data_IF_578397068825
#
_entry.id   IF_578397068825
#
_cell.length_a   1.000
_cell.length_b   1.000
_cell.length_c   1.000
_cell.angle_alpha   90.00
_cell.angle_beta   90.00
_cell.angle_gamma   90.00
#
_symmetry.space_group_name_H-M   'P 1'
#
loop_
_entity.id
_entity.type
_entity.pdbx_description
1 polymer ?
#
# COMPACT_ATOMS: atom_id res chain seq x y z
N UNK A 1 -43.89 22.02 23.66
CA UNK A 1 -42.47 22.63 23.56
C UNK A 1 -41.56 21.81 24.42
N UNK A 2 -40.75 20.81 23.83
CA UNK A 2 -40.00 20.74 22.24
C UNK A 2 -40.09 19.67 21.55
N UNK A 3 -39.95 19.35 20.24
CA UNK A 3 -39.84 18.21 19.76
C UNK A 3 -38.15 18.04 19.15
N UNK A 4 -38.01 16.81 20.37
CA UNK A 4 -36.58 16.33 20.14
C UNK A 4 -36.43 14.67 19.41
N UNK A 5 -36.68 15.26 17.50
CA UNK A 5 -36.01 14.53 16.90
C UNK A 5 -34.32 14.42 16.67
N UNK A 6 -33.88 13.40 17.48
CA UNK A 6 -32.46 13.53 17.12
C UNK A 6 -32.53 12.73 16.02
N UNK A 7 -31.82 13.56 15.13
CA UNK A 7 -31.61 13.19 13.43
C UNK A 7 -30.81 12.59 13.62
N UNK A 8 -30.81 11.14 14.15
CA UNK A 8 -29.69 9.54 13.78
C UNK A 8 -28.98 9.77 12.49
N UNK A 9 -29.57 10.79 11.81
CA UNK A 9 -28.35 10.95 10.41
C UNK A 9 -26.62 10.67 10.76
N UNK A 10 -26.47 9.27 9.93
CA UNK A 10 -25.25 9.33 9.62
C UNK A 10 -24.07 10.82 9.47
N UNK A 11 -24.60 11.69 8.43
CA UNK A 11 -24.23 12.60 7.84
C UNK A 11 -24.38 14.04 8.79
N UNK A 12 -24.61 13.87 10.32
CA UNK A 12 -24.49 14.52 11.15
C UNK A 12 -23.34 15.10 11.73
N UNK A 13 -22.53 16.16 11.61
CA UNK A 13 -20.89 16.46 12.09
C UNK A 13 -21.23 16.51 13.43
N UNK A 14 -22.06 16.71 14.37
CA UNK A 14 -21.76 16.75 15.99
C UNK A 14 -22.63 15.73 16.19
N UNK A 15 -22.59 14.30 15.73
CA UNK A 15 -22.83 13.11 16.46
C UNK A 15 -21.93 12.41 17.28
N UNK A 16 -20.18 12.99 17.97
CA UNK A 16 -19.66 12.84 18.36
C UNK A 16 -20.04 13.68 19.93
N UNK A 17 -20.79 14.49 19.99
CA UNK A 17 -21.22 14.77 21.51
C UNK A 17 -22.39 13.89 22.26
N UNK A 18 -22.88 13.43 21.58
CA UNK A 18 -24.03 12.49 22.23
C UNK A 18 -23.46 10.78 22.59
N UNK A 19 -22.37 10.77 22.11
CA UNK A 19 -22.50 9.22 22.00
C UNK A 19 -20.78 9.38 23.12
N UNK A 20 -19.80 10.43 23.10
CA UNK A 20 -19.38 11.08 24.31
C UNK A 20 -19.53 11.04 25.81
N UNK A 21 -18.69 10.98 26.47
CA UNK A 21 -19.33 11.11 28.30
C UNK A 21 -19.00 12.83 28.38
N UNK A 22 -19.94 12.92 28.49
CA UNK A 22 -19.95 14.24 29.59
C UNK A 22 -19.21 15.05 30.27
N UNK A 23 -18.21 14.52 30.96
CA UNK A 23 -17.38 14.72 31.92
C UNK A 23 -16.51 15.17 30.88
N UNK A 24 -16.00 14.29 29.37
CA UNK A 24 -15.08 14.81 28.50
C UNK A 24 -15.63 16.11 27.70
N UNK A 25 -16.16 16.45 27.50
CA UNK A 25 -16.63 17.72 26.86
C UNK A 25 -15.92 19.03 26.90
N UNK A 26 -14.99 18.82 27.81
CA UNK A 26 -14.11 20.33 28.48
C UNK A 26 -12.83 19.74 28.16
N UNK A 27 -12.25 18.42 27.97
CA UNK A 27 -11.48 17.57 28.04
C UNK A 27 -10.90 17.32 26.20
N UNK A 28 -12.08 17.07 25.61
CA UNK A 28 -11.85 16.95 23.76
C UNK A 28 -10.46 17.58 23.19
N UNK A 29 -9.41 17.74 23.22
CA UNK A 29 -9.02 18.11 21.87
C UNK A 29 -8.21 19.14 22.81
N UNK A 30 -7.36 18.71 23.98
CA UNK A 30 -7.03 19.97 24.76
C UNK A 30 -5.53 19.77 24.34
N UNK A 31 -5.09 19.21 23.17
CA UNK A 31 -3.14 18.51 23.18
C UNK A 31 -3.25 17.65 24.59
N UNK A 32 -3.64 16.79 25.54
CA UNK A 32 -3.20 16.09 26.42
C UNK A 32 -4.15 15.51 26.10
N UNK A 33 -3.46 13.52 26.05
CA UNK A 33 -4.06 12.24 25.86
C UNK A 33 -4.90 12.12 27.44
N UNK A 34 -6.36 12.05 27.16
CA UNK A 34 -7.06 12.33 28.36
C UNK A 34 -7.64 10.67 28.22
N UNK A 35 -6.75 9.58 29.31
CA UNK A 35 -7.08 8.12 29.22
C UNK A 35 -8.81 7.93 29.34
N UNK A 36 -9.46 8.40 29.79
CA UNK A 36 -10.84 8.71 29.88
C UNK A 36 -11.80 8.73 28.87
N UNK A 37 -11.33 9.73 27.92
CA UNK A 37 -11.68 10.05 26.81
C UNK A 37 -11.01 8.92 25.82
N UNK A 38 -10.45 8.28 25.61
CA UNK A 38 -9.59 7.74 24.85
C UNK A 38 -10.49 6.40 24.02
N UNK A 39 -12.04 6.94 23.68
CA UNK A 39 -12.78 5.95 23.27
C UNK A 39 -13.02 6.12 21.93
N UNK A 40 -13.81 5.04 20.75
CA UNK A 40 -14.12 5.85 19.63
C UNK A 40 -15.17 6.47 19.23
N UNK A 41 -15.99 6.51 20.58
CA UNK A 41 -17.21 7.34 20.62
C UNK A 41 -16.53 8.72 20.70
N UNK A 42 -15.46 9.20 21.31
CA UNK A 42 -15.04 10.49 21.59
C UNK A 42 -13.64 10.56 20.35
N UNK A 43 -13.62 9.63 19.14
CA UNK A 43 -12.42 9.96 18.41
C UNK A 43 -11.13 9.81 18.87
N UNK A 44 -11.28 8.80 20.29
CA UNK A 44 -10.12 8.71 20.69
C UNK A 44 -9.02 10.07 21.70
N UNK A 45 -10.58 10.95 21.76
CA UNK A 45 -9.97 12.20 22.50
C UNK A 45 -9.44 13.42 21.64
N UNK A 46 -10.60 13.36 20.62
CA UNK A 46 -10.37 14.14 19.17
C UNK A 46 -8.76 13.97 18.87
N UNK A 47 -8.21 12.59 19.18
CA UNK A 47 -6.84 12.38 18.40
C UNK A 47 -5.64 12.76 19.22
N UNK A 48 -5.88 13.42 20.55
CA UNK A 48 -5.25 13.49 21.46
C UNK A 48 -4.48 12.53 21.90
N UNK A 49 -5.00 11.38 22.06
CA UNK A 49 -4.10 10.09 22.34
C UNK A 49 -4.49 8.91 20.88
N UNK A 50 -3.58 9.74 20.01
CA UNK A 50 -3.30 8.91 18.75
C UNK A 50 -2.29 8.55 18.77
N UNK A 51 -1.31 7.90 17.80
CA UNK A 51 -0.03 7.75 16.97
C UNK A 51 0.53 9.18 17.02
N UNK A 52 1.58 9.68 17.88
CA UNK A 52 1.77 10.80 17.92
C UNK A 52 2.63 11.33 16.89
N UNK A 53 2.06 11.47 15.77
CA UNK A 53 2.35 11.74 14.57
C UNK A 53 2.23 13.62 14.79
N UNK A 54 2.68 13.61 16.24
CA UNK A 54 3.36 15.49 15.37
C UNK A 54 3.68 15.94 14.11
N UNK A 55 2.83 16.45 13.54
CA UNK A 55 3.05 17.09 12.13
C UNK A 55 4.69 17.66 12.14
N UNK A 56 4.72 18.94 13.79
CA UNK A 56 6.10 19.15 13.82
C UNK A 56 7.24 18.46 14.31
N UNK A 57 7.06 17.29 14.39
CA UNK A 57 8.24 16.65 14.63
C UNK A 57 8.70 15.66 13.25
N UNK A 58 7.41 15.35 12.31
CA UNK A 58 7.67 15.28 11.09
C UNK A 58 8.38 16.29 10.23
N UNK A 59 7.68 17.54 10.71
CA UNK A 59 8.04 18.82 10.12
C UNK A 59 9.61 19.29 10.64
N UNK A 60 9.97 19.16 11.59
CA UNK A 60 11.46 19.05 12.21
C UNK A 60 12.38 18.13 12.01
N UNK A 61 12.28 17.32 11.27
CA UNK A 61 13.48 16.35 10.30
C UNK A 61 14.10 15.77 11.58
N UNK A 62 13.68 15.74 12.88
CA UNK A 62 14.33 15.16 13.73
C UNK A 62 14.88 13.95 14.18
N UNK A 63 15.59 12.70 13.49
CA UNK A 63 16.96 12.04 13.46
C UNK A 63 17.77 12.78 14.05
N UNK A 64 17.76 13.46 15.49
CA UNK A 64 19.30 14.18 15.96
C UNK A 64 20.37 12.99 15.33
N UNK A 65 21.33 13.46 14.83
CA UNK A 65 22.30 12.68 14.50
C UNK A 65 23.06 12.25 13.13
N UNK A 66 21.84 12.14 12.19
CA UNK A 66 22.17 11.60 10.38
C UNK A 66 22.22 12.85 9.69
N UNK A 67 23.40 13.26 9.15
CA UNK A 67 23.64 14.25 8.30
C UNK A 67 22.39 14.35 7.18
N UNK A 68 22.27 15.22 6.77
CA UNK A 68 21.48 15.14 5.71
C UNK A 68 22.13 14.70 4.08
N UNK A 69 23.40 14.71 4.08
CA UNK A 69 24.32 13.68 3.16
C UNK A 69 23.62 12.50 3.32
N UNK A 70 24.05 11.48 4.48
CA UNK A 70 23.76 10.31 4.76
C UNK A 70 22.80 9.78 4.42
N UNK A 71 21.30 10.64 4.42
CA UNK A 71 20.15 10.61 4.53
C UNK A 71 20.14 10.08 2.73
N UNK A 72 20.61 11.29 2.20
CA UNK A 72 20.36 11.23 0.93
C UNK A 72 20.88 9.94 0.09
N UNK A 73 22.64 9.28 1.34
CA UNK A 73 23.11 8.11 0.21
C UNK A 73 22.37 6.61 0.90
N UNK A 74 21.23 7.18 1.71
CA UNK A 74 20.53 5.77 2.01
C UNK A 74 19.36 5.67 1.04
N UNK A 75 18.69 6.74 0.73
CA UNK A 75 17.52 6.99 -0.26
C UNK A 75 18.14 6.51 -1.49
N UNK A 76 19.18 7.08 -1.95
CA UNK A 76 19.94 7.05 -3.79
C UNK A 76 20.22 5.26 -3.32
N UNK A 77 20.94 5.05 -2.23
CA UNK A 77 21.23 3.60 -2.46
C UNK A 77 20.07 2.56 -2.61
N UNK A 78 19.06 2.90 -2.10
CA UNK A 78 17.91 1.86 -1.99
C UNK A 78 17.18 1.77 -3.09
N UNK A 79 17.00 3.18 -4.17
CA UNK A 79 16.25 3.44 -4.88
C UNK A 79 17.24 2.31 -6.24
N UNK A 80 18.13 3.16 -6.05
CA UNK A 80 19.57 2.20 -7.42
C UNK A 80 19.50 0.49 -7.04
N UNK A 81 19.83 0.28 -5.90
CA UNK A 81 19.61 -1.42 -5.94
C UNK A 81 18.17 -1.89 -6.43
N UNK A 82 17.29 -1.21 -6.02
CA UNK A 82 15.29 -1.89 -5.95
C UNK A 82 15.90 -1.59 -7.99
N UNK A 83 15.80 -0.58 -8.25
CA UNK A 83 15.71 -0.56 -9.76
C UNK A 83 17.08 -1.52 -10.52
N UNK A 84 18.34 -1.99 -9.74
CA UNK A 84 19.18 -2.92 -10.60
C UNK A 84 18.46 -4.42 -10.21
N UNK A 85 18.01 -4.91 -9.49
CA UNK A 85 17.14 -5.74 -8.93
C UNK A 85 16.27 -6.28 -10.07
N UNK A 86 14.92 -5.20 -9.73
CA UNK A 86 14.44 -5.29 -10.82
C UNK A 86 14.59 -5.27 -12.54
N UNK A 87 15.64 -4.56 -12.98
CA UNK A 87 15.58 -4.88 -14.56
C UNK A 87 16.59 -6.23 -14.56
N UNK A 88 17.10 -7.01 -13.41
CA UNK A 88 18.07 -8.32 -13.45
C UNK A 88 16.64 -9.41 -13.56
N UNK A 89 15.53 -9.37 -12.47
CA UNK A 89 14.55 -9.94 -12.44
C UNK A 89 13.71 -9.83 -13.90
N UNK A 90 13.27 -8.95 -13.97
CA UNK A 90 12.79 -8.69 -15.72
C UNK A 90 13.28 -9.16 -16.92
N UNK A 91 15.02 -8.76 -16.93
CA UNK A 91 15.43 -9.51 -17.65
C UNK A 91 15.71 -11.40 -17.79
N UNK A 92 15.90 -11.32 -16.10
CA UNK A 92 15.51 -12.91 -16.24
C UNK A 92 14.15 -13.71 -16.56
N UNK A 93 13.12 -12.83 -16.69
CA UNK A 93 11.69 -13.51 -17.34
C UNK A 93 11.57 -13.21 -18.38
N UNK A 94 12.55 -12.14 -19.09
CA UNK A 94 12.31 -11.92 -20.85
C UNK A 94 12.90 -13.09 -20.95
N UNK A 95 14.16 -13.52 -20.71
CA UNK A 95 15.35 -14.53 -21.19
C UNK A 95 14.15 -15.84 -20.58
N UNK A 96 13.83 -16.11 -19.99
CA UNK A 96 13.18 -17.76 -19.61
C UNK A 96 12.01 -17.47 -20.76
N UNK A 97 10.98 -16.18 -20.88
CA UNK A 97 9.63 -16.23 -21.57
C UNK A 97 10.45 -16.47 -23.40
N UNK A 98 11.67 -16.28 -23.93
CA UNK A 98 12.27 -16.20 -25.21
C UNK A 98 12.43 -17.92 -24.99
N UNK A 99 13.14 -18.58 -24.12
CA UNK A 99 13.86 -20.05 -24.08
C UNK A 99 12.58 -20.81 -23.91
N UNK A 100 10.99 -20.54 -23.82
CA UNK A 100 10.24 -21.18 -23.64
C UNK A 100 9.70 -20.89 -25.27
N UNK A 101 9.46 -19.57 -25.48
CA UNK A 101 9.20 -19.55 -27.22
C UNK A 101 9.78 -19.97 -28.11
N UNK A 102 10.75 -20.16 -27.85
CA UNK A 102 12.03 -20.76 -28.87
C UNK A 102 11.82 -22.62 -28.52
N UNK A 103 11.72 -22.86 -27.61
CA UNK A 103 11.66 -24.52 -27.27
C UNK A 103 9.51 -25.00 -28.18
N UNK A 104 8.81 -23.77 -27.96
CA UNK A 104 7.34 -23.98 -28.72
C UNK A 104 7.78 -24.05 -29.87
N UNK A 105 8.08 -23.38 -30.79
CA UNK A 105 8.63 -22.73 -32.22
C UNK A 105 9.06 -24.38 -32.63
N UNK A 106 10.85 -24.92 -31.92
CA UNK A 106 11.15 -25.90 -32.13
C UNK A 106 10.01 -27.28 -31.98
N UNK A 107 9.10 -26.97 -30.49
CA UNK A 107 8.27 -28.50 -31.04
C UNK A 107 7.44 -28.44 -32.23
N UNK A 108 7.00 -27.47 -32.57
CA UNK A 108 6.20 -27.54 -33.79
C UNK A 108 7.02 -27.53 -35.56
N UNK A 109 8.11 -27.72 -35.10
CA UNK A 109 9.27 -27.98 -36.13
C UNK A 109 9.29 -29.39 -35.95
N UNK A 110 9.50 -30.01 -34.91
CA UNK A 110 9.53 -31.53 -34.71
C UNK A 110 8.14 -31.96 -35.08
N UNK A 111 6.99 -32.12 -35.45
CA UNK A 111 5.77 -31.96 -35.40
C UNK A 111 5.93 -31.97 -37.14
N UNK A 112 6.40 -31.08 -37.09
CA UNK A 112 6.13 -31.11 -39.03
C UNK A 112 7.53 -31.81 -39.58
N UNK A 113 8.64 -32.32 -39.03
CA UNK A 113 9.35 -33.53 -39.59
C UNK A 113 8.93 -34.51 -39.63
N UNK A 114 7.93 -35.03 -39.04
CA UNK A 114 6.94 -36.66 -39.16
C UNK A 114 5.79 -36.62 -40.15
N UNK A 115 6.03 -35.43 -41.34
CA UNK A 115 4.93 -35.52 -42.35
C UNK A 115 5.50 -35.04 -43.54
N UNK A 116 6.43 -36.13 -43.99
CA UNK A 116 6.83 -36.38 -44.89
C UNK A 116 6.26 -37.91 -45.75
N UNK A 117 5.74 -37.49 -46.77
CA UNK A 117 5.29 -38.47 -47.68
C UNK A 117 3.95 -39.27 -47.38
N UNK A 118 3.01 -39.26 -47.87
CA UNK A 118 1.82 -40.49 -48.47
C UNK A 118 2.73 -41.01 -49.61
N UNK A 119 2.80 -41.79 -49.52
CA UNK A 119 3.36 -43.01 -51.14
C UNK A 119 2.51 -42.69 -52.47
N UNK A 120 3.23 -41.97 -52.94
CA UNK A 120 2.32 -42.09 -54.72
C UNK A 120 2.46 -43.41 -55.57
N UNK A 121 2.21 -44.42 -54.81
CA UNK A 121 2.58 -45.81 -55.58
C UNK A 121 1.12 -46.47 -55.03
N UNK A 122 0.22 -45.82 -55.25
CA UNK A 122 -1.50 -46.71 -55.56
C UNK A 122 -1.86 -46.13 -56.06
N UNK A 123 -2.32 -46.30 -57.68
CA UNK A 123 -2.77 -45.85 -58.65
C UNK A 123 -2.47 -46.51 -59.87
N UNK A 124 -2.38 -47.77 -60.18
CA UNK A 124 -2.27 -48.62 -61.42
C UNK A 124 -3.30 -48.67 -61.88
#
# INVERSE_FOLDING_TARGET
RANCSLKDSVNNPYRYHTLCPVDCASLLGNGLCETRCNISSCAYDRGDCGVGLSLSLVAAGMMPGLSMSSIYMLIGSGVAIGVSLGMLLLRYVLHKLRKDEEKRRGYSLSEMKGMDVYDAEDLG
#
